data_IF_639369828395
#
_entry.id   IF_639369828395
#
_cell.length_a   1.000
_cell.length_b   1.000
_cell.length_c   1.000
_cell.angle_alpha   90.00
_cell.angle_beta   90.00
_cell.angle_gamma   90.00
#
_symmetry.space_group_name_H-M   'P 1'
#
loop_
_entity.id
_entity.type
_entity.pdbx_description
1 polymer ?
#
# COMPACT_ATOMS: atom_id res chain seq x y z
N UNK A 1 0.61 -7.00 2.73
CA UNK A 1 -0.81 -6.98 1.95
C UNK A 1 -0.46 -6.66 0.35
N UNK A 2 -1.36 -6.48 -0.33
CA UNK A 2 -1.45 -6.44 -2.09
C UNK A 2 -1.59 -5.27 -2.58
N UNK A 3 -0.89 -4.90 -3.92
CA UNK A 3 -0.92 -3.74 -4.71
C UNK A 3 -1.30 -4.35 -5.65
N UNK A 4 -1.97 -3.88 -6.60
CA UNK A 4 -2.79 -4.41 -7.79
C UNK A 4 -2.79 -2.80 -8.93
N UNK A 5 -2.39 -3.10 -10.25
CA UNK A 5 -2.80 -2.02 -11.56
C UNK A 5 -3.38 -3.44 -12.36
N UNK A 6 -4.78 -3.03 -12.35
CA UNK A 6 -5.84 -3.75 -13.17
C UNK A 6 -5.84 -2.66 -14.33
N UNK A 7 -6.75 -3.90 -15.53
CA UNK A 7 -7.11 -3.52 -16.54
C UNK A 7 -8.73 -4.00 -16.51
N UNK A 8 -9.42 -2.97 -17.75
CA UNK A 8 -10.75 -3.19 -17.89
C UNK A 8 -11.16 -3.55 -19.23
N UNK A 9 -10.13 -4.23 -20.37
CA UNK A 9 -10.40 -4.13 -21.23
C UNK A 9 -9.30 -5.32 -21.84
N UNK A 10 -10.21 -7.04 -21.67
CA UNK A 10 -10.01 -8.02 -22.25
C UNK A 10 -8.45 -8.02 -23.55
N UNK A 11 -8.64 -7.32 -24.87
CA UNK A 11 -8.63 -7.07 -26.18
C UNK A 11 -7.24 -6.03 -26.31
N UNK A 12 -6.92 -5.48 -26.65
CA UNK A 12 -5.98 -3.96 -27.35
C UNK A 12 -6.05 -4.49 -29.10
N UNK A 13 -6.33 -3.26 -29.43
CA UNK A 13 -6.38 -3.33 -31.21
C UNK A 13 -4.80 -3.70 -31.48
N UNK A 14 -3.65 -3.09 -30.71
CA UNK A 14 -2.76 -2.82 -31.27
C UNK A 14 -1.62 -3.76 -30.76
N UNK A 15 -1.88 -4.79 -29.63
CA UNK A 15 -1.15 -6.01 -29.11
C UNK A 15 -0.05 -5.32 -27.80
N UNK A 16 -0.45 -4.11 -27.68
CA UNK A 16 0.70 -3.01 -26.68
C UNK A 16 0.03 -2.73 -25.44
N UNK A 17 -0.99 -3.07 -25.55
CA UNK A 17 -2.28 -2.88 -23.69
C UNK A 17 -0.85 -3.60 -22.94
N UNK A 18 -0.85 -2.18 -21.91
CA UNK A 18 -0.87 -2.73 -20.60
C UNK A 18 -0.80 -3.83 -19.68
N UNK A 19 -0.12 -4.76 -18.96
CA UNK A 19 -0.15 -5.93 -18.67
C UNK A 19 -1.23 -5.78 -17.34
N UNK A 20 -1.69 -6.83 -16.73
CA UNK A 20 -2.10 -6.65 -15.53
C UNK A 20 -1.30 -6.70 -14.24
N UNK A 21 -0.79 -6.05 -13.58
CA UNK A 21 -0.04 -6.72 -12.59
C UNK A 21 -0.49 -6.85 -10.86
N UNK A 22 0.12 -7.58 -10.14
CA UNK A 22 -0.44 -8.51 -8.67
C UNK A 22 1.11 -8.27 -8.49
N UNK A 23 1.67 -7.33 -6.86
CA UNK A 23 2.56 -7.60 -6.05
C UNK A 23 2.00 -7.91 -4.25
N UNK A 24 2.42 -9.25 -3.79
CA UNK A 24 2.31 -9.64 -2.43
C UNK A 24 3.85 -9.20 -1.98
N UNK A 25 3.76 -8.11 -0.59
CA UNK A 25 4.27 -7.52 0.22
C UNK A 25 4.01 -8.15 1.77
N UNK A 26 4.93 -8.59 2.79
CA UNK A 26 4.71 -8.55 3.54
C UNK A 26 4.95 -7.71 4.70
N UNK A 27 4.19 -7.61 5.58
CA UNK A 27 4.84 -6.79 6.94
C UNK A 27 5.53 -7.49 8.10
N UNK A 28 5.90 -6.49 8.74
CA UNK A 28 6.00 -7.13 10.04
C UNK A 28 4.83 -7.84 10.70
N UNK A 29 5.14 -9.43 10.90
CA UNK A 29 4.57 -10.12 11.81
C UNK A 29 5.03 -10.83 12.74
N UNK A 30 4.46 -11.48 13.31
CA UNK A 30 5.30 -12.29 14.71
C UNK A 30 5.03 -13.50 14.25
N UNK A 31 5.01 -13.93 12.59
CA UNK A 31 4.46 -15.62 12.07
C UNK A 31 6.12 -15.55 11.96
N UNK A 32 6.50 -16.77 11.41
CA UNK A 32 7.65 -17.36 10.87
C UNK A 32 7.51 -16.53 8.95
N UNK A 33 7.54 -15.52 9.07
CA UNK A 33 7.78 -15.23 7.41
C UNK A 33 8.53 -14.01 7.75
N UNK A 34 9.37 -13.98 6.16
CA UNK A 34 10.40 -12.66 6.53
C UNK A 34 9.58 -11.15 6.59
N UNK A 35 9.65 -10.74 7.21
CA UNK A 35 9.17 -8.92 7.49
C UNK A 35 9.67 -8.38 5.73
N UNK A 36 8.64 -7.16 5.14
CA UNK A 36 9.08 -6.50 4.28
C UNK A 36 9.78 -7.14 3.25
N UNK A 37 9.17 -8.33 2.27
CA UNK A 37 9.41 -8.71 1.71
C UNK A 37 8.45 -9.06 0.66
N UNK A 38 8.61 -9.08 -0.70
CA UNK A 38 7.82 -9.31 -1.61
C UNK A 38 8.04 -11.11 -2.20
N UNK A 39 7.11 -11.34 -1.78
CA UNK A 39 6.59 -12.94 -2.07
C UNK A 39 5.96 -13.26 -3.10
N UNK A 40 4.96 -11.81 -4.04
CA UNK A 40 4.22 -12.66 -5.10
C UNK A 40 4.69 -11.38 -6.15
N UNK A 41 4.56 -12.26 -7.16
CA UNK A 41 4.72 -11.24 -8.61
C UNK A 41 4.38 -12.20 -9.68
N UNK A 42 2.93 -11.85 -10.19
CA UNK A 42 1.82 -12.09 -10.66
C UNK A 42 1.53 -10.51 -12.14
N UNK A 43 2.15 -10.77 -13.46
CA UNK A 43 2.39 -9.79 -14.06
C UNK A 43 1.83 -10.86 -15.50
N UNK A 44 0.42 -10.63 -15.90
CA UNK A 44 -0.32 -11.49 -17.06
C UNK A 44 -0.89 -10.30 -17.51
N UNK A 45 -1.28 -10.84 -18.53
CA UNK A 45 -3.06 -10.13 -19.30
C UNK A 45 -3.68 -11.60 -19.86
N UNK A 46 -4.36 -12.30 -18.56
CA UNK A 46 -5.24 -13.42 -19.12
C UNK A 46 -6.32 -13.18 -20.68
N UNK A 47 -6.85 -13.99 -21.13
CA UNK A 47 -7.69 -14.03 -22.37
C UNK A 47 -9.21 -12.97 -22.11
N UNK A 48 -9.05 -13.43 -20.79
CA UNK A 48 -10.64 -12.35 -20.62
C UNK A 48 -9.91 -11.44 -19.12
N UNK A 49 -10.31 -10.56 -18.69
CA UNK A 49 -10.36 -9.57 -17.65
C UNK A 49 -10.87 -10.36 -16.30
N UNK A 50 -11.63 -10.72 -16.48
CA UNK A 50 -12.33 -11.78 -15.33
C UNK A 50 -11.64 -13.20 -14.79
N UNK A 51 -10.72 -13.73 -15.91
CA UNK A 51 -9.59 -14.61 -15.30
C UNK A 51 -8.60 -13.90 -14.21
N UNK A 52 -7.98 -12.63 -14.38
CA UNK A 52 -6.67 -11.86 -13.44
C UNK A 52 -7.93 -11.23 -12.48
N UNK A 53 -9.08 -10.77 -12.12
CA UNK A 53 -9.75 -10.75 -11.25
C UNK A 53 -9.79 -11.65 -10.36
N UNK A 54 -10.42 -12.90 -10.72
CA UNK A 54 -10.73 -14.26 -9.54
C UNK A 54 -9.26 -14.89 -9.18
N UNK A 55 -8.07 -14.71 -10.27
CA UNK A 55 -7.09 -15.02 -9.96
C UNK A 55 -6.26 -13.64 -8.88
N UNK A 56 -6.56 -12.69 -8.88
CA UNK A 56 -6.22 -11.78 -7.49
C UNK A 56 -6.93 -11.96 -6.34
N UNK A 57 -8.21 -12.09 -7.09
CA UNK A 57 -9.41 -12.49 -5.55
C UNK A 57 -8.91 -13.69 -4.45
N UNK A 58 -8.44 -14.98 -5.36
CA UNK A 58 -7.56 -15.89 -4.65
C UNK A 58 -6.59 -15.79 -3.91
N UNK A 59 -5.99 -15.04 -4.95
CA UNK A 59 -4.33 -14.36 -4.03
C UNK A 59 -4.98 -13.77 -2.81
N UNK A 60 -5.64 -12.94 -2.77
CA UNK A 60 -6.02 -12.13 -1.76
C UNK A 60 -6.75 -13.10 -0.48
N UNK A 61 -7.55 -13.95 -0.89
CA UNK A 61 -8.03 -14.85 -0.16
C UNK A 61 -7.12 -16.24 0.63
N UNK A 62 -6.50 -16.20 -0.01
CA UNK A 62 -5.39 -17.49 0.35
C UNK A 62 -4.47 -17.37 1.17
N UNK A 63 -3.50 -15.70 1.20
CA UNK A 63 -2.95 -15.16 1.90
C UNK A 63 -3.49 -14.26 3.16
N UNK A 64 -4.91 -14.18 3.13
CA UNK A 64 -5.80 -13.26 3.96
C UNK A 64 -5.10 -12.23 3.91
N UNK A 65 -4.64 -11.76 3.43
CA UNK A 65 -4.37 -10.10 3.04
C UNK A 65 -5.00 -9.08 2.03
N UNK A 66 -5.00 -7.65 3.04
CA UNK A 66 -5.45 -6.90 1.58
C UNK A 66 -5.23 -6.26 0.81
N UNK A 67 -5.78 -5.91 0.05
CA UNK A 67 -5.47 -4.91 -1.75
C UNK A 67 -5.62 -3.26 -1.36
N UNK A 68 -4.58 -2.78 -1.76
CA UNK A 68 -4.69 -1.63 -2.68
C UNK A 68 -4.66 -1.51 -3.97
N UNK A 69 -5.72 -1.15 -4.84
CA UNK A 69 -5.78 -0.77 -6.31
C UNK A 69 -6.17 0.22 -6.90
N UNK A 70 -5.92 0.62 -8.00
CA UNK A 70 -6.34 1.72 -8.36
C UNK A 70 -7.77 1.72 -8.92
N UNK A 71 -8.48 2.97 -8.27
CA UNK A 71 -10.00 2.78 -8.83
C UNK A 71 -10.27 3.59 -10.34
N UNK A 72 -9.05 4.05 -11.09
CA UNK A 72 -9.41 4.72 -12.15
C UNK A 72 -10.07 3.62 -13.49
N UNK A 73 -10.24 2.24 -12.83
CA UNK A 73 -10.27 1.09 -13.87
C UNK A 73 -10.93 0.34 -12.59
N UNK A 74 -12.24 0.53 -12.52
CA UNK A 74 -13.19 0.21 -11.10
C UNK A 74 -13.47 -1.58 -11.19
N UNK A 75 -13.46 -2.21 -12.24
CA UNK A 75 -13.71 -3.76 -12.75
C UNK A 75 -13.38 -4.45 -11.76
N UNK A 76 -12.42 -4.09 -11.48
CA UNK A 76 -12.00 -5.23 -10.20
C UNK A 76 -12.65 -5.15 -9.24
N UNK A 77 -12.88 -3.65 -8.46
CA UNK A 77 -13.47 -3.43 -7.07
C UNK A 77 -14.80 -4.07 -7.34
N UNK A 78 -15.40 -3.73 -8.06
CA UNK A 78 -16.65 -3.83 -8.15
C UNK A 78 -16.88 -5.45 -8.56
N UNK A 79 -16.02 -6.36 -9.04
CA UNK A 79 -16.05 -8.04 -8.95
C UNK A 79 -16.14 -8.37 -7.48
N UNK A 80 -14.51 -7.32 -6.77
CA UNK A 80 -14.65 -7.87 -5.28
C UNK A 80 -16.27 -7.86 -4.65
N UNK A 81 -16.53 -6.45 -4.91
CA UNK A 81 -17.79 -6.06 -4.40
C UNK A 81 -19.24 -7.01 -4.68
N UNK A 82 -18.92 -7.71 -6.12
CA UNK A 82 -20.28 -8.45 -5.85
C UNK A 82 -20.17 -9.97 -5.55
N UNK A 83 -18.71 -10.62 -5.47
CA UNK A 83 -18.53 -11.28 -5.05
C UNK A 83 -18.58 -12.09 -3.65
N UNK A 84 -18.72 -10.60 -2.60
CA UNK A 84 -18.49 -10.26 -1.27
C UNK A 84 -17.58 -10.16 -0.41
N UNK A 85 -16.58 -10.00 -1.24
CA UNK A 85 -15.23 -9.85 -0.95
C UNK A 85 -15.31 -8.46 -0.77
N UNK A 86 -15.70 -7.50 -0.77
CA UNK A 86 -15.38 -6.01 -0.69
C UNK A 86 -14.33 -5.55 0.70
N UNK A 87 -14.40 -7.04 1.66
CA UNK A 87 -13.43 -6.58 3.24
C UNK A 87 -12.19 -6.49 2.69
N UNK A 88 -11.53 -7.10 1.54
CA UNK A 88 -9.94 -6.87 1.06
C UNK A 88 -9.62 -5.55 0.57
N UNK A 89 -10.96 -4.91 -0.31
CA UNK A 89 -10.10 -4.03 -0.72
C UNK A 89 -10.09 -2.70 0.18
N UNK A 90 -8.77 -2.13 0.07
CA UNK A 90 -8.51 -0.59 1.05
C UNK A 90 -9.04 0.49 0.65
N UNK A 91 -8.86 1.08 1.53
CA UNK A 91 -9.46 2.26 0.77
C UNK A 91 -8.12 2.97 0.88
N UNK A 92 -7.79 4.02 -0.12
CA UNK A 92 -7.10 5.43 0.22
C UNK A 92 -6.14 5.28 1.32
N UNK A 93 -4.94 5.31 1.75
CA UNK A 93 -4.69 5.43 3.10
C UNK A 93 -4.70 6.98 3.26
N UNK A 94 -4.66 8.35 2.19
CA UNK A 94 -4.30 9.62 2.80
C UNK A 94 -5.22 10.25 2.95
N UNK A 95 -6.83 9.88 3.04
CA UNK A 95 -7.90 10.13 3.71
C UNK A 95 -9.15 9.62 4.68
N UNK A 96 -9.48 10.12 5.28
CA UNK A 96 -10.26 10.16 6.59
C UNK A 96 -11.44 9.02 6.62
N UNK A 97 -11.96 7.78 6.46
CA UNK A 97 -13.70 7.33 6.07
C UNK A 97 -14.45 8.12 5.82
N UNK A 98 -14.31 9.37 7.11
CA UNK A 98 -15.73 10.10 6.90
C UNK A 98 -16.18 11.27 5.45
N UNK A 99 -14.52 11.48 5.18
CA UNK A 99 -14.17 12.31 3.95
C UNK A 99 -14.38 11.57 2.66
N UNK A 100 -14.72 10.09 2.75
CA UNK A 100 -14.36 10.01 1.41
C UNK A 100 -16.01 9.73 0.76
N UNK A 101 -15.75 9.89 -0.72
CA UNK A 101 -16.60 9.85 -1.90
C UNK A 101 -17.66 8.40 -1.31
N UNK A 102 -18.80 8.34 -1.67
CA UNK A 102 -19.81 7.51 -1.90
C UNK A 102 -19.41 6.29 -2.41
N UNK A 103 -18.60 6.46 -3.86
CA UNK A 103 -17.65 5.47 -4.33
C UNK A 103 -16.75 5.11 -3.66
N UNK A 104 -15.67 5.83 -3.43
CA UNK A 104 -14.44 5.41 -2.80
C UNK A 104 -15.11 4.72 -1.42
N UNK A 105 -16.37 5.09 -0.37
CA UNK A 105 -16.85 3.84 0.50
C UNK A 105 -17.44 2.61 -0.21
N UNK A 106 -17.73 2.66 -1.22
CA UNK A 106 -18.69 1.11 -1.62
C UNK A 106 -17.00 0.67 -1.93
N UNK A 107 -16.56 1.02 -2.95
CA UNK A 107 -15.60 -0.05 -3.54
C UNK A 107 -13.83 0.12 -3.07
N UNK A 108 -13.62 0.93 -2.35
CA UNK A 108 -12.35 1.02 -2.12
C UNK A 108 -11.35 1.95 -3.08
N UNK A 109 -10.37 1.59 -3.23
CA UNK A 109 -8.89 1.65 -3.88
C UNK A 109 -8.39 2.89 -3.59
N UNK A 110 -7.14 3.40 -4.89
CA UNK A 110 -6.47 4.87 -4.56
C UNK A 110 -7.22 5.62 -6.01
N UNK A 111 -7.45 6.74 -6.06
CA UNK A 111 -7.10 7.29 -7.09
C UNK A 111 -5.61 7.47 -7.94
N UNK A 112 -5.10 7.66 -9.02
CA UNK A 112 -4.09 7.46 -9.84
C UNK A 112 -3.90 9.27 -10.84
N UNK A 113 -4.75 9.83 -10.49
CA UNK A 113 -4.51 11.44 -11.13
C UNK A 113 -3.96 11.94 -10.19
N UNK A 114 -4.17 12.18 -9.09
CA UNK A 114 -3.78 13.25 -8.18
C UNK A 114 -2.31 13.39 -8.00
N UNK A 115 -1.77 14.33 -8.28
CA UNK A 115 -0.19 14.61 -8.70
C UNK A 115 0.49 14.42 -6.73
N UNK A 116 -0.33 14.18 -6.05
CA UNK A 116 0.46 14.04 -4.49
C UNK A 116 0.77 12.37 -4.41
N UNK A 117 -0.47 11.75 -4.96
CA UNK A 117 -0.18 10.43 -4.80
C UNK A 117 1.08 9.43 -5.71
N UNK A 118 1.01 10.35 -7.34
CA UNK A 118 2.11 9.99 -8.20
C UNK A 118 3.45 10.02 -7.15
N UNK A 119 3.65 11.24 -6.68
CA UNK A 119 4.97 11.59 -5.60
C UNK A 119 5.29 10.22 -4.86
N UNK A 120 3.38 10.58 -3.77
CA UNK A 120 3.70 9.42 -2.86
C UNK A 120 4.13 7.75 -2.82
N UNK A 121 3.85 7.79 -4.53
CA UNK A 121 3.89 6.11 -4.65
C UNK A 121 5.31 6.36 -4.96
N UNK A 122 6.28 6.94 -6.38
CA UNK A 122 7.26 7.03 -6.08
C UNK A 122 8.34 7.63 -4.79
N UNK A 123 8.03 8.17 -3.63
CA UNK A 123 8.68 8.44 -2.64
C UNK A 123 8.67 6.49 -1.85
N UNK A 124 7.37 5.76 -2.02
CA UNK A 124 7.09 4.78 -1.43
C UNK A 124 7.91 3.60 -2.22
N UNK A 125 8.61 3.89 -3.53
CA UNK A 125 9.09 2.71 -4.31
C UNK A 125 10.96 2.74 -3.84
N UNK A 126 11.45 4.24 -3.59
CA UNK A 126 12.21 4.52 -3.27
C UNK A 126 12.82 4.55 -1.83
N UNK A 127 11.62 4.43 -0.65
CA UNK A 127 11.75 4.10 0.51
C UNK A 127 12.21 3.08 0.54
N UNK A 128 11.63 1.79 -0.33
CA UNK A 128 11.78 0.71 0.17
C UNK A 128 12.79 0.27 -0.94
N UNK A 129 13.27 0.26 -1.95
CA UNK A 129 14.61 0.49 -2.10
C UNK A 129 16.02 0.45 -1.44
N UNK A 130 15.31 2.14 -0.49
CA UNK A 130 17.11 2.33 0.27
C UNK A 130 16.46 1.21 1.37
N UNK A 131 15.63 0.71 2.21
CA UNK A 131 15.71 0.17 3.43
C UNK A 131 15.91 -1.32 3.30
N UNK A 132 15.42 -2.17 2.06
CA UNK A 132 15.68 -3.28 1.86
C UNK A 132 16.05 -3.91 0.72
N UNK A 133 16.33 -3.05 -0.34
CA UNK A 133 16.97 -3.68 -1.75
C UNK A 133 18.28 -2.94 -1.88
N UNK A 134 18.70 -2.08 -1.84
CA UNK A 134 19.75 -0.98 -2.34
C UNK A 134 20.83 -1.14 -1.50
N UNK A 135 21.75 -0.49 -0.74
CA UNK A 135 23.08 -0.47 0.07
C UNK A 135 22.66 -0.52 1.36
N UNK A 136 22.71 -1.28 2.17
CA UNK A 136 22.06 -1.40 3.28
C UNK A 136 23.54 -0.78 4.53
N UNK A 137 24.18 -1.22 4.38
CA UNK A 137 25.62 -0.70 5.28
C UNK A 137 26.44 -1.21 3.62
N UNK A 138 28.19 -0.85 4.65
CA UNK A 138 29.11 -0.73 3.93
C UNK A 138 29.23 -2.24 3.70
N UNK A 139 29.47 -2.66 2.12
CA UNK A 139 29.54 -4.26 1.07
C UNK A 139 27.99 -4.70 1.67
N UNK A 140 27.14 -4.39 2.39
CA UNK A 140 25.69 -4.81 2.34
C UNK A 140 25.12 -4.60 1.41
N UNK A 141 24.20 -5.67 1.35
CA UNK A 141 22.95 -5.21 -0.03
C UNK A 141 21.35 -5.80 0.22
N UNK A 142 20.18 -5.52 0.16
CA UNK A 142 19.36 -5.77 -0.13
C UNK A 142 19.28 -7.19 -0.73
N UNK A 143 17.96 -7.29 -0.41
CA UNK A 143 17.29 -8.62 -1.72
C UNK A 143 16.11 -8.56 -2.36
N UNK A 144 16.22 -8.21 -3.94
CA UNK A 144 14.88 -8.53 -4.49
C UNK A 144 14.68 -9.57 -5.54
N UNK A 145 13.74 -10.67 -5.32
CA UNK A 145 14.03 -11.67 -5.77
C UNK A 145 12.88 -11.90 -7.20
N UNK A 146 12.40 -10.32 -7.75
CA UNK A 146 11.39 -10.47 -8.43
C UNK A 146 12.35 -9.86 -9.62
N UNK A 147 12.92 -10.21 -11.05
CA UNK A 147 14.02 -9.64 -11.69
C UNK A 147 13.21 -8.32 -12.82
N UNK A 148 12.26 -9.02 -13.17
CA UNK A 148 10.92 -7.94 -13.48
C UNK A 148 10.86 -7.04 -13.14
N UNK A 149 10.39 -6.84 -11.91
CA UNK A 149 10.10 -5.63 -10.98
C UNK A 149 11.71 -4.93 -10.97
N UNK A 150 12.69 -5.52 -10.55
CA UNK A 150 13.79 -4.48 -10.41
C UNK A 150 14.09 -3.83 -11.88
N UNK A 151 13.74 -4.48 -13.12
CA UNK A 151 14.16 -3.96 -14.20
C UNK A 151 13.27 -3.00 -14.90
N UNK A 152 11.73 -2.70 -14.14
CA UNK A 152 10.85 -2.19 -14.13
C UNK A 152 11.14 -0.54 -13.51
N UNK A 153 11.82 -0.87 -11.96
CA UNK A 153 12.18 0.46 -11.28
C UNK A 153 13.24 0.52 -12.03
N UNK A 154 14.14 0.18 -12.41
CA UNK A 154 15.21 0.93 -13.10
C UNK A 154 15.28 2.11 -14.09
N UNK A 155 13.90 1.60 -14.91
CA UNK A 155 13.25 3.06 -16.07
C UNK A 155 12.19 3.22 -15.71
N UNK A 156 11.79 3.61 -14.29
CA UNK A 156 10.52 3.96 -13.76
C UNK A 156 10.79 5.47 -13.89
N UNK A 157 9.80 6.26 -15.24
CA UNK A 157 9.56 7.07 -15.13
C UNK A 157 8.48 7.31 -14.55
N UNK A 158 7.88 8.51 -13.50
CA UNK A 158 6.75 9.09 -12.98
C UNK A 158 5.98 9.95 -13.66
N UNK A 159 6.68 10.42 -14.45
CA UNK A 159 5.72 11.26 -15.98
C UNK A 159 5.36 10.18 -16.81
N UNK A 160 5.77 8.86 -17.19
CA UNK A 160 5.18 8.07 -18.40
C UNK A 160 4.97 6.71 -17.57
N UNK A 161 3.56 6.48 -16.90
CA UNK A 161 3.31 5.43 -16.01
C UNK A 161 2.76 4.21 -16.75
N UNK A 162 2.75 4.32 -18.05
CA UNK A 162 1.89 3.87 -18.42
C UNK A 162 2.95 2.35 -19.31
N UNK A 163 3.87 2.59 -19.10
CA UNK A 163 4.85 0.98 -19.48
C UNK A 163 5.35 0.21 -18.07
N UNK A 164 4.88 0.44 -17.38
CA UNK A 164 5.54 0.08 -15.90
C UNK A 164 4.55 -0.33 -14.81
N UNK A 165 4.24 -1.43 -15.49
CA UNK A 165 3.08 -2.54 -14.19
C UNK A 165 3.32 -2.80 -13.35
N UNK A 166 4.76 -3.31 -13.40
CA UNK A 166 5.18 -3.91 -12.15
C UNK A 166 5.34 -2.75 -10.92
N UNK A 167 5.99 -1.53 -11.40
CA UNK A 167 6.26 -0.66 -10.77
C UNK A 167 4.99 -0.26 -9.98
N UNK A 168 4.05 0.28 -10.80
CA UNK A 168 2.62 0.45 -10.55
C UNK A 168 2.45 -0.55 -8.50
N UNK A 169 2.12 -1.60 -9.51
CA UNK A 169 1.38 -2.54 -8.87
C UNK A 169 2.64 -2.53 -7.11
N UNK A 170 3.57 -3.04 -7.38
CA UNK A 170 4.49 -3.18 -6.26
C UNK A 170 4.48 -1.40 -5.57
N UNK A 171 4.56 -0.57 -6.04
CA UNK A 171 4.44 0.70 -4.93
C UNK A 171 3.17 0.73 -4.36
N UNK A 172 2.27 0.16 -5.18
CA UNK A 172 0.78 0.28 -4.27
C UNK A 172 1.13 -0.53 -3.33
N UNK A 173 1.87 -1.96 -3.46
CA UNK A 173 1.74 -2.73 -2.20
C UNK A 173 2.75 -2.22 -0.74
N UNK A 174 3.79 -1.27 -1.06
CA UNK A 174 4.58 -0.70 -0.54
C UNK A 174 3.97 0.15 0.56
N UNK A 175 2.81 1.37 -0.28
CA UNK A 175 1.78 2.29 0.05
C UNK A 175 0.75 1.55 1.05
N UNK A 176 0.14 0.54 0.98
CA UNK A 176 -0.50 -0.62 1.51
C UNK A 176 -0.48 -0.57 2.99
N UNK A 177 0.95 -1.80 3.02
CA UNK A 177 1.93 -1.82 4.26
C UNK A 177 1.80 -0.72 4.82
N UNK A 178 2.68 0.55 4.52
CA UNK A 178 2.83 1.99 5.10
C UNK A 178 2.04 2.96 5.11
N UNK A 179 0.43 2.43 4.90
CA UNK A 179 -0.60 3.15 5.02
C UNK A 179 -0.63 4.39 5.90
N UNK A 180 0.38 3.65 7.26
CA UNK A 180 -0.08 5.46 8.42
C UNK A 180 1.37 5.99 8.29
N UNK A 181 2.15 6.50 6.89
CA UNK A 181 2.77 7.01 6.34
C UNK A 181 2.18 8.20 5.80
N UNK A 182 1.01 8.10 5.18
CA UNK A 182 0.18 8.83 4.28
C UNK A 182 -1.25 9.19 4.87
N UNK A 183 -1.13 9.17 6.48
CA UNK A 183 -2.56 9.08 6.89
C UNK A 183 -2.56 10.38 7.65
N UNK A 184 -3.31 12.22 6.97
CA UNK A 184 -3.74 12.87 7.13
C UNK A 184 -3.63 13.33 8.88
N UNK A 185 -2.56 13.72 9.07
CA UNK A 185 -2.10 14.18 10.80
C UNK A 185 -2.79 15.13 10.60
N UNK A 186 -3.90 15.68 11.43
CA UNK A 186 -4.96 16.83 11.81
C UNK A 186 -3.90 17.66 13.23
N UNK A 187 -4.02 18.81 12.54
CA UNK A 187 -3.10 19.77 13.68
C UNK A 187 -3.10 19.34 14.92
N UNK A 188 -2.52 18.52 15.83
CA UNK A 188 -2.66 18.73 17.09
C UNK A 188 -2.95 19.84 18.07
N UNK A 189 -3.84 20.68 18.32
CA UNK A 189 -3.73 21.66 19.41
C UNK A 189 -3.48 20.61 20.43
N UNK A 190 -2.06 20.75 20.70
CA UNK A 190 -1.82 20.82 21.98
C UNK A 190 -1.60 21.23 23.17
N UNK A 191 -3.20 21.58 24.00
CA UNK A 191 -3.38 22.44 24.76
C UNK A 191 -2.71 22.53 26.05
N UNK A 192 -1.34 23.43 26.67
CA UNK A 192 -0.61 23.55 27.59
C UNK A 192 -1.77 23.19 28.73
N UNK A 193 -1.83 22.06 28.90
CA UNK A 193 -2.09 21.75 30.30
C UNK A 193 -1.65 22.21 31.56
N UNK A 194 -2.32 23.24 32.35
CA UNK A 194 -1.53 23.73 33.33
C UNK A 194 -2.00 23.00 34.77
N UNK A 195 -1.66 21.47 34.42
CA UNK A 195 -1.59 20.65 35.56
C UNK A 195 -0.51 20.91 36.75
N UNK A 196 -0.59 21.04 37.66
CA UNK A 196 0.05 21.47 39.24
C UNK A 196 0.49 19.96 39.40
N UNK A 197 1.70 18.99 39.09
CA UNK A 197 1.13 17.91 40.17
C UNK A 197 2.16 17.83 40.96
N UNK A 198 1.39 18.23 42.18
CA UNK A 198 2.42 17.88 43.48
C UNK A 198 2.35 16.72 43.85
N UNK A 199 4.16 16.58 44.47
CA UNK A 199 4.78 15.56 45.02
C UNK A 199 4.39 15.81 46.36
N UNK A 200 4.31 14.32 47.09
CA UNK A 200 4.17 14.39 48.67
C UNK A 200 5.82 14.04 48.77
N UNK A 201 6.04 14.20 50.10
CA UNK A 201 7.02 13.49 51.05
C UNK A 201 6.18 12.37 51.88
N UNK A 202 6.69 11.76 52.10
CA UNK A 202 6.10 10.53 53.07
C UNK A 202 7.19 9.98 54.10
N UNK A 203 8.11 10.86 54.17
CA UNK A 203 9.03 10.17 55.08
C UNK A 203 8.58 10.19 56.81
N UNK A 204 7.49 10.83 56.97
CA UNK A 204 6.76 11.01 58.57
C UNK A 204 5.71 10.41 58.67
N UNK A 205 5.07 10.41 59.96
CA UNK A 205 3.72 10.11 60.09
C UNK A 205 2.63 10.66 59.24
N UNK A 206 2.60 11.93 58.93
CA UNK A 206 1.79 12.38 57.94
C UNK A 206 2.10 12.86 56.54
N UNK A 207 1.87 12.61 55.49
CA UNK A 207 2.25 13.21 54.19
C UNK A 207 2.08 14.82 53.85
N UNK A 208 2.93 15.44 53.42
CA UNK A 208 3.33 16.51 53.24
C UNK A 208 3.58 17.20 51.55
N UNK A 209 2.54 18.14 50.74
CA UNK A 209 3.11 18.65 49.42
C UNK A 209 4.72 18.98 49.62
N UNK A 210 5.23 18.63 48.21
CA UNK A 210 6.50 19.18 48.37
C UNK A 210 6.44 20.76 47.87
N UNK A 211 6.79 21.55 48.10
CA UNK A 211 6.66 23.10 47.39
C UNK A 211 7.75 23.24 46.41
#
# INVERSE_FOLDING_TARGET
AFGCDSYDISGTTDGRGSKGALHGLTKFTMEDAPPSTFFLEYIARPQTAEIFFEDVLMACVFYGMPILAENNKPRLLYHFKRRGYRGYSMNRPDRLWNKLSVTEKEIGGVPNSSMDMKQSHAAAIEMYINDHVGQIAEGEYGTMYFNDTLNDWSKFDINNRTKYDAAISSGLAVMACHKDLYRPVGKQQKTKLNLKIARYNQEGYNSTIIK
#
